data_IF_012421072820
#
_entry.id   IF_012421072820
#
_cell.length_a   1.000
_cell.length_b   1.000
_cell.length_c   1.000
_cell.angle_alpha   90.00
_cell.angle_beta   90.00
_cell.angle_gamma   90.00
#
_symmetry.space_group_name_H-M   'P 1'
#
loop_
_entity.id
_entity.type
_entity.pdbx_description
1 polymer ?
#
# COMPACT_ATOMS: atom_id res chain seq x y z
N UNK A 1 21.19 -23.29 -19.46
CA UNK A 1 22.37 -23.09 -17.71
C UNK A 1 21.37 -23.68 -16.97
N UNK A 2 21.55 -24.63 -15.88
CA UNK A 2 20.61 -24.80 -14.59
C UNK A 2 20.89 -23.55 -13.59
N UNK A 3 19.41 -23.15 -12.96
CA UNK A 3 19.04 -22.20 -11.79
C UNK A 3 20.13 -22.06 -11.02
N UNK A 4 20.65 -21.45 -10.68
CA UNK A 4 21.38 -21.40 -8.74
C UNK A 4 20.35 -21.62 -8.11
N UNK A 5 20.70 -22.60 -6.96
CA UNK A 5 19.92 -23.34 -6.01
C UNK A 5 19.98 -22.13 -4.66
N UNK A 6 18.86 -21.72 -4.41
CA UNK A 6 18.55 -20.16 -2.97
C UNK A 6 17.80 -21.10 -2.15
N UNK A 7 18.43 -21.63 -0.86
CA UNK A 7 17.81 -22.01 0.59
C UNK A 7 17.32 -20.80 0.95
N UNK A 8 16.43 -21.16 1.53
CA UNK A 8 15.75 -20.20 1.98
C UNK A 8 14.56 -20.56 3.39
N UNK A 9 14.56 -19.98 4.49
CA UNK A 9 13.98 -20.36 5.74
C UNK A 9 13.09 -19.60 6.03
N UNK A 10 11.77 -19.34 6.54
CA UNK A 10 10.76 -18.42 6.80
C UNK A 10 10.53 -18.27 8.33
N UNK A 11 10.42 -17.26 9.24
CA UNK A 11 10.10 -17.31 10.34
C UNK A 11 8.99 -15.51 10.95
N UNK A 12 8.17 -15.59 11.89
CA UNK A 12 7.29 -14.28 11.70
C UNK A 12 6.15 -14.15 11.30
N UNK A 13 5.45 -15.31 10.68
CA UNK A 13 4.41 -14.28 9.70
C UNK A 13 4.71 -15.03 8.23
N UNK A 14 5.84 -15.15 8.20
CA UNK A 14 6.38 -15.58 6.76
C UNK A 14 6.08 -16.79 6.43
N UNK A 15 6.04 -16.98 5.27
CA UNK A 15 5.68 -18.70 4.56
C UNK A 15 6.20 -19.23 3.55
N UNK A 16 6.72 -19.99 2.74
CA UNK A 16 7.58 -19.98 1.61
C UNK A 16 6.86 -19.64 0.71
N UNK A 17 5.83 -20.72 0.53
CA UNK A 17 4.43 -20.21 -0.82
C UNK A 17 4.15 -18.69 -0.66
N UNK A 18 3.64 -17.89 0.56
CA UNK A 18 2.94 -16.87 0.15
C UNK A 18 4.13 -16.02 -0.21
N UNK A 19 5.67 -15.78 0.47
CA UNK A 19 6.50 -15.14 -0.51
C UNK A 19 6.58 -15.38 -1.32
N UNK A 20 6.81 -16.40 -2.06
CA UNK A 20 6.85 -16.85 -3.35
C UNK A 20 6.20 -16.14 -4.19
N UNK A 21 4.68 -16.00 -4.19
CA UNK A 21 3.61 -15.66 -4.59
C UNK A 21 3.45 -14.08 -4.33
N UNK A 22 3.89 -13.51 -3.55
CA UNK A 22 4.19 -11.83 -3.21
C UNK A 22 4.98 -11.42 -4.11
N UNK A 23 6.57 -11.78 -3.59
CA UNK A 23 7.43 -11.37 -3.55
C UNK A 23 8.45 -12.11 -4.78
N UNK A 24 8.28 -13.21 -4.83
CA UNK A 24 9.76 -13.60 -5.87
C UNK A 24 8.56 -13.73 -7.15
N UNK A 25 7.66 -14.31 -7.41
CA UNK A 25 7.12 -14.38 -8.81
C UNK A 25 6.90 -13.02 -9.54
N UNK A 26 6.64 -11.62 -8.74
CA UNK A 26 6.20 -10.44 -9.16
C UNK A 26 7.74 -9.97 -9.52
N UNK A 27 8.57 -9.95 -9.14
CA UNK A 27 9.82 -9.68 -9.21
C UNK A 27 10.91 -10.17 -9.88
N UNK A 28 9.95 -11.62 -10.38
CA UNK A 28 10.52 -12.28 -11.48
C UNK A 28 12.24 -13.11 -11.43
N UNK A 29 12.26 -13.22 -10.26
CA UNK A 29 13.39 -13.72 -9.63
C UNK A 29 13.32 -15.62 -9.39
N UNK A 30 11.89 -16.01 -9.55
CA UNK A 30 11.68 -17.51 -10.16
C UNK A 30 12.19 -17.90 -11.42
N UNK A 31 12.01 -16.59 -12.20
CA UNK A 31 13.00 -16.73 -13.23
C UNK A 31 14.50 -16.87 -13.68
N UNK A 32 15.28 -16.71 -12.23
CA UNK A 32 16.47 -16.25 -12.23
C UNK A 32 17.15 -17.28 -11.26
N UNK A 33 16.46 -17.85 -10.52
CA UNK A 33 17.24 -18.97 -9.44
C UNK A 33 15.98 -19.98 -9.35
N UNK A 34 16.45 -21.16 -8.80
CA UNK A 34 15.74 -21.64 -8.15
C UNK A 34 15.52 -21.73 -6.61
N UNK A 35 14.48 -21.88 -5.78
CA UNK A 35 14.24 -21.49 -4.23
C UNK A 35 13.70 -22.46 -3.72
N UNK A 36 13.92 -23.28 -2.79
CA UNK A 36 13.63 -24.27 -1.65
C UNK A 36 13.65 -24.03 -0.15
N UNK A 37 12.85 -24.16 0.32
CA UNK A 37 12.76 -24.37 1.82
C UNK A 37 13.89 -25.26 2.52
N UNK A 38 14.34 -24.54 3.58
CA UNK A 38 15.94 -25.97 3.90
C UNK A 38 15.86 -25.57 5.32
N UNK A 39 16.17 -26.70 6.20
CA UNK A 39 16.62 -26.87 7.78
C UNK A 39 17.84 -26.57 7.68
N UNK A 40 18.83 -26.24 6.71
CA UNK A 40 20.01 -25.43 6.66
C UNK A 40 20.13 -24.29 5.15
N UNK A 41 19.46 -23.48 5.47
CA UNK A 41 19.05 -22.11 4.62
C UNK A 41 20.47 -21.15 4.93
N UNK A 42 20.43 -20.78 3.25
CA UNK A 42 21.35 -19.92 2.93
C UNK A 42 21.20 -18.26 3.29
N UNK A 43 19.99 -18.15 3.50
CA UNK A 43 18.73 -16.75 4.15
C UNK A 43 17.75 -17.73 4.76
N UNK A 44 17.85 -16.52 5.92
CA UNK A 44 16.40 -16.66 7.05
C UNK A 44 16.03 -15.37 6.45
N UNK A 45 14.18 -15.38 6.29
CA UNK A 45 13.83 -14.46 5.82
C UNK A 45 12.82 -14.01 7.30
N UNK A 46 12.64 -12.78 8.30
CA UNK A 46 11.64 -13.21 9.35
C UNK A 46 10.79 -11.82 9.31
N UNK A 47 9.39 -11.44 9.26
CA UNK A 47 8.69 -10.60 9.14
C UNK A 47 8.94 -9.69 10.53
N UNK A 48 7.28 -9.31 11.23
CA UNK A 48 7.36 -8.46 12.03
C UNK A 48 6.20 -8.99 13.07
N UNK A 49 6.01 -9.93 12.94
CA UNK A 49 4.86 -11.08 13.57
C UNK A 49 4.87 -11.57 14.04
N UNK A 50 6.71 -11.98 15.07
CA UNK A 50 6.89 -12.18 15.67
C UNK A 50 8.22 -12.23 17.02
N UNK A 51 8.50 -13.30 18.27
CA UNK A 51 9.79 -13.07 18.56
C UNK A 51 10.93 -13.56 18.20
N UNK A 52 10.76 -14.38 17.53
CA UNK A 52 12.03 -15.58 17.04
C UNK A 52 13.14 -14.91 16.33
N UNK A 53 13.63 -13.84 16.64
CA UNK A 53 15.01 -12.93 15.61
C UNK A 53 15.88 -13.95 15.53
N UNK A 54 16.10 -14.40 14.37
CA UNK A 54 17.01 -15.40 13.96
C UNK A 54 18.77 -14.87 14.58
N UNK A 55 19.25 -15.56 15.05
CA UNK A 55 20.71 -15.39 15.89
C UNK A 55 21.45 -15.54 14.68
N UNK A 56 22.91 -15.00 14.83
CA UNK A 56 23.81 -14.71 13.89
C UNK A 56 24.49 -16.27 13.44
N UNK A 57 24.53 -16.34 11.82
CA UNK A 57 24.78 -18.01 11.89
C UNK A 57 25.67 -17.65 10.61
N UNK A 58 25.36 -18.83 9.81
CA UNK A 58 26.10 -19.45 8.34
C UNK A 58 25.02 -19.16 7.92
N UNK A 59 24.55 -18.37 7.92
CA UNK A 59 23.51 -17.42 6.79
C UNK A 59 23.27 -15.89 6.98
N UNK A 60 22.42 -15.26 6.12
CA UNK A 60 22.46 -14.05 6.26
C UNK A 60 21.12 -13.67 5.92
N UNK A 61 20.18 -12.99 7.45
CA UNK A 61 19.13 -12.40 7.70
C UNK A 61 18.73 -11.03 7.15
N UNK A 62 17.45 -11.49 6.56
CA UNK A 62 16.54 -10.80 5.70
C UNK A 62 15.67 -10.21 6.56
N UNK A 63 15.67 -9.16 7.19
CA UNK A 63 13.91 -8.19 7.62
C UNK A 63 13.28 -7.97 6.28
N UNK A 64 11.87 -8.52 6.36
CA UNK A 64 11.02 -7.84 5.62
C UNK A 64 9.62 -7.55 6.28
N UNK A 65 9.44 -6.17 5.97
CA UNK A 65 8.42 -5.35 7.06
C UNK A 65 7.25 -4.71 6.05
N UNK A 66 6.31 -5.66 5.76
CA UNK A 66 5.67 -5.00 4.86
C UNK A 66 4.21 -3.75 5.55
N UNK A 67 4.84 -3.89 6.90
CA UNK A 67 4.13 -2.53 7.29
C UNK A 67 4.65 -1.17 7.65
N UNK A 68 4.00 -0.21 8.06
CA UNK A 68 4.30 1.22 8.11
C UNK A 68 4.94 1.16 9.78
N UNK A 69 6.11 0.49 9.35
CA UNK A 69 6.89 0.57 10.70
C UNK A 69 8.41 0.89 10.39
N UNK A 70 9.76 1.55 11.38
CA UNK A 70 10.99 1.21 11.12
C UNK A 70 11.73 0.13 11.62
N UNK A 71 12.27 -0.41 10.41
CA UNK A 71 13.02 -1.66 10.74
C UNK A 71 13.94 -1.51 11.23
N UNK A 72 14.48 -2.52 12.56
CA UNK A 72 15.77 -2.46 13.39
C UNK A 72 16.96 -3.02 12.70
N UNK A 73 17.90 -2.71 11.64
CA UNK A 73 19.10 -3.40 11.22
C UNK A 73 20.48 -3.67 11.66
N UNK A 74 19.99 -3.32 13.09
CA UNK A 74 20.58 -4.49 14.30
C UNK A 74 20.98 -5.74 14.61
N UNK A 75 19.26 -6.18 14.14
CA UNK A 75 19.09 -7.52 13.94
C UNK A 75 18.75 -8.22 12.94
N UNK A 76 19.27 -7.77 11.72
CA UNK A 76 19.41 -8.36 10.83
C UNK A 76 20.32 -7.66 9.87
N UNK A 77 21.34 -8.21 8.50
CA UNK A 77 22.27 -7.93 7.47
C UNK A 77 21.56 -6.93 6.23
N UNK A 78 20.35 -7.28 6.31
CA UNK A 78 19.46 -6.74 5.03
C UNK A 78 17.85 -6.32 5.54
N UNK A 79 16.97 -5.50 5.49
CA UNK A 79 15.35 -5.02 5.80
C UNK A 79 15.19 -4.69 4.38
N UNK A 80 14.06 -5.14 4.45
CA UNK A 80 12.71 -4.15 3.17
C UNK A 80 11.87 -3.48 4.44
N UNK A 81 11.32 -2.49 4.19
CA UNK A 81 10.19 -1.84 4.72
C UNK A 81 9.30 -0.84 3.96
N UNK A 82 8.41 -0.21 4.39
CA UNK A 82 7.60 0.80 3.92
C UNK A 82 7.80 1.97 3.62
N UNK A 83 8.88 2.51 4.87
CA UNK A 83 9.70 3.50 4.89
C UNK A 83 10.30 4.45 3.95
N UNK A 84 10.64 5.38 3.10
CA UNK A 84 11.23 5.39 2.21
C UNK A 84 13.01 5.29 2.60
N UNK A 85 13.49 5.51 1.34
CA UNK A 85 15.22 4.92 1.47
C UNK A 85 15.74 6.43 2.02
N UNK A 86 15.40 7.81 1.36
CA UNK A 86 15.76 8.76 2.34
C UNK A 86 16.13 9.19 3.60
N UNK A 87 14.45 8.62 4.42
CA UNK A 87 13.62 8.70 5.45
C UNK A 87 14.62 7.73 6.34
N UNK A 88 15.04 6.45 5.93
CA UNK A 88 15.58 5.22 6.72
C UNK A 88 17.39 5.26 6.42
N UNK A 89 17.73 5.64 5.62
CA UNK A 89 19.32 6.10 5.54
C UNK A 89 20.41 4.91 5.48
N UNK A 90 19.58 3.84 5.16
CA UNK A 90 21.13 3.04 5.23
C UNK A 90 21.07 1.84 3.97
N UNK A 91 22.27 1.61 3.78
CA UNK A 91 23.26 1.41 2.43
C UNK A 91 22.47 0.06 2.41
N UNK A 92 21.87 -1.01 3.46
CA UNK A 92 21.28 -2.58 3.61
C UNK A 92 19.74 -2.42 3.50
N UNK A 93 19.25 -1.50 3.48
CA UNK A 93 17.73 -0.89 3.35
C UNK A 93 16.91 -0.47 2.22
N UNK A 94 15.99 -1.28 1.51
CA UNK A 94 15.45 -1.40 0.26
C UNK A 94 13.76 -1.26 0.78
N UNK A 95 13.20 0.09 -0.29
CA UNK A 95 11.64 -0.11 -0.10
C UNK A 95 11.05 -0.86 -0.30
N UNK A 96 9.58 -1.28 0.55
CA UNK A 96 8.79 -2.59 -0.07
C UNK A 96 7.76 -1.36 -0.47
N UNK A 97 8.18 -1.32 -2.54
CA UNK A 97 6.97 -0.61 -3.46
C UNK A 97 5.90 -1.54 -3.62
N UNK A 98 5.68 -2.59 -3.58
CA UNK A 98 5.11 -3.79 -4.66
C UNK A 98 4.98 -5.41 -3.71
N UNK A 99 4.14 -4.91 -2.96
CA UNK A 99 3.77 -6.10 -1.88
C UNK A 99 2.75 -6.95 -2.36
N UNK A 100 2.69 -7.90 -3.29
CA UNK A 100 1.55 -9.03 -3.32
C UNK A 100 0.75 -8.63 -5.12
N UNK A 101 1.86 -7.58 -5.94
CA UNK A 101 1.21 -6.63 -6.73
C UNK A 101 2.62 -7.04 -7.93
N UNK A 102 1.57 -6.95 -9.05
CA UNK A 102 2.71 -6.80 -10.41
C UNK A 102 2.99 -5.01 -10.65
N UNK A 103 3.76 -4.57 -10.87
CA UNK A 103 3.05 -3.00 -11.03
C UNK A 103 3.28 -3.19 -12.84
N UNK A 104 3.42 -4.24 -13.64
CA UNK A 104 2.94 -4.14 -14.86
C UNK A 104 1.66 -4.38 -15.59
N UNK A 105 0.98 -4.73 -14.55
CA UNK A 105 -0.87 -4.64 -14.86
C UNK A 105 -1.13 -2.88 -14.87
N UNK A 106 -0.34 -2.32 -14.10
CA UNK A 106 -1.03 -0.77 -14.54
C UNK A 106 0.10 -0.06 -15.88
N UNK A 107 0.55 -0.37 -16.31
CA UNK A 107 0.95 -0.12 -17.58
C UNK A 107 -0.06 -0.39 -18.51
N UNK A 108 -0.30 1.21 -19.08
CA UNK A 108 -1.58 0.87 -20.39
C UNK A 108 -1.47 0.34 -21.43
N UNK A 109 -2.27 -0.74 -21.95
CA UNK A 109 -1.80 -1.12 -22.87
C UNK A 109 -2.94 -0.94 -24.46
N UNK A 110 -2.12 -0.22 -25.34
CA UNK A 110 -2.96 0.08 -26.26
C UNK A 110 -3.92 -0.57 -27.36
N UNK A 111 -3.12 -1.97 -26.91
CA UNK A 111 -4.32 -3.16 -27.17
C UNK A 111 -5.51 -3.57 -26.32
N UNK A 112 -5.64 -2.96 -25.06
CA UNK A 112 -6.63 -3.31 -24.65
C UNK A 112 -7.45 -2.68 -24.37
N UNK A 113 -8.85 -3.28 -24.75
CA UNK A 113 -10.49 -2.47 -25.03
C UNK A 113 -11.00 -1.80 -23.74
N UNK A 114 -10.44 -0.59 -23.72
CA UNK A 114 -10.27 0.55 -22.94
C UNK A 114 -12.06 0.82 -23.33
N UNK A 115 -12.79 0.78 -24.52
CA UNK A 115 -14.03 1.19 -24.66
C UNK A 115 -15.61 0.11 -24.00
N UNK A 116 -14.66 -0.96 -23.99
CA UNK A 116 -15.61 -2.17 -22.88
C UNK A 116 -15.36 -1.80 -21.56
N UNK A 117 -14.32 -1.58 -20.94
CA UNK A 117 -13.95 -0.74 -19.52
C UNK A 117 -14.38 0.10 -19.39
N UNK A 118 -14.66 1.15 -20.56
CA UNK A 118 -15.74 1.84 -19.59
C UNK A 118 -17.05 2.34 -20.28
N UNK A 119 -17.68 1.07 -20.69
CA UNK A 119 -19.05 0.70 -20.72
C UNK A 119 -19.61 0.35 -19.38
N UNK A 120 -18.94 -0.62 -18.82
CA UNK A 120 -18.30 -1.61 -17.39
C UNK A 120 -18.35 -0.49 -16.38
N UNK A 121 -19.03 0.43 -16.61
CA UNK A 121 -18.37 1.90 -15.43
C UNK A 121 -20.28 2.13 -15.29
N UNK A 122 -20.48 1.32 -14.84
CA UNK A 122 -22.31 1.87 -14.98
C UNK A 122 -22.92 2.26 -13.07
N UNK A 123 -22.05 2.21 -12.21
CA UNK A 123 -21.85 2.63 -10.87
C UNK A 123 -20.72 4.00 -10.82
N UNK A 124 -21.62 4.99 -9.79
CA UNK A 124 -20.72 6.29 -9.49
C UNK A 124 -19.74 6.15 -8.80
N UNK A 125 -19.34 5.55 -7.25
CA UNK A 125 -18.38 5.60 -6.77
C UNK A 125 -18.35 4.47 -5.57
N UNK A 126 -17.03 3.89 -5.04
CA UNK A 126 -17.23 2.77 -3.89
C UNK A 126 -16.06 3.03 -2.80
N UNK A 127 -16.81 2.42 -1.98
CA UNK A 127 -16.19 2.71 -0.93
C UNK A 127 -15.61 0.93 -0.03
N UNK A 128 -14.72 0.27 -0.05
CA UNK A 128 -14.19 -0.45 0.51
C UNK A 128 -13.44 -0.85 1.56
N UNK A 129 -14.31 -0.24 3.22
CA UNK A 129 -13.04 -0.77 4.20
C UNK A 129 -13.78 -1.58 5.31
N UNK A 130 -13.13 -1.94 5.65
CA UNK A 130 -13.30 -2.77 6.95
C UNK A 130 -12.78 -1.92 8.22
N UNK A 131 -11.97 -1.40 7.91
CA UNK A 131 -11.47 -0.24 9.56
C UNK A 131 -12.26 1.48 9.21
N UNK A 132 -12.60 1.41 10.51
CA UNK A 132 -13.35 3.11 10.68
C UNK A 132 -12.21 3.94 10.69
N UNK A 133 -11.76 4.81 9.97
CA UNK A 133 -11.05 6.13 9.91
C UNK A 133 -11.87 7.44 9.72
N UNK A 134 -11.93 8.38 10.55
CA UNK A 134 -12.72 9.21 10.97
C UNK A 134 -12.90 9.99 9.80
N UNK A 135 -11.16 10.43 9.50
CA UNK A 135 -11.48 11.89 7.96
C UNK A 135 -12.00 10.81 6.44
N UNK A 136 -11.65 9.41 6.31
CA UNK A 136 -12.34 8.84 5.31
C UNK A 136 -13.78 8.66 5.47
N UNK A 137 -14.30 8.63 6.53
CA UNK A 137 -16.11 8.49 6.67
C UNK A 137 -16.49 10.01 6.46
N UNK A 138 -15.93 10.49 6.95
CA UNK A 138 -15.90 12.12 6.71
C UNK A 138 -16.18 12.48 5.29
N UNK A 139 -15.26 12.35 4.30
CA UNK A 139 -15.07 12.24 3.23
C UNK A 139 -16.24 11.67 2.34
N UNK A 140 -16.50 10.16 3.20
CA UNK A 140 -17.71 9.47 2.46
C UNK A 140 -18.88 10.41 2.76
N UNK A 141 -19.17 10.54 3.90
CA UNK A 141 -20.46 11.31 4.34
C UNK A 141 -20.55 12.57 3.46
N UNK A 142 -19.43 13.18 3.24
CA UNK A 142 -19.89 14.70 2.42
C UNK A 142 -19.84 14.58 0.90
N UNK A 143 -18.96 12.84 0.40
CA UNK A 143 -19.57 13.02 -1.18
C UNK A 143 -21.08 12.06 -1.48
N UNK A 144 -21.35 10.99 -0.61
CA UNK A 144 -22.85 10.66 -0.38
C UNK A 144 -23.53 11.95 -0.80
N UNK A 145 -23.59 13.19 -0.38
CA UNK A 145 -24.68 14.31 -0.34
C UNK A 145 -24.87 14.31 -1.56
N UNK A 146 -23.74 14.52 -2.72
CA UNK A 146 -23.49 14.51 -4.18
C UNK A 146 -24.81 13.06 -4.57
N UNK A 147 -24.01 12.05 -4.71
CA UNK A 147 -24.54 10.97 -5.12
C UNK A 147 -24.07 9.47 -4.20
N UNK A 148 -24.94 8.79 -4.18
CA UNK A 148 -24.92 7.66 -3.53
C UNK A 148 -23.63 6.73 -3.70
N UNK A 149 -22.66 6.78 -2.44
CA UNK A 149 -21.61 5.92 -2.65
C UNK A 149 -21.88 4.41 -1.67
N UNK A 150 -21.01 2.94 -2.86
CA UNK A 150 -21.40 1.91 -2.36
C UNK A 150 -20.82 1.42 -1.16
N UNK A 151 -20.70 0.87 0.23
CA UNK A 151 -20.35 1.07 0.74
C UNK A 151 -20.43 -0.60 1.17
N UNK A 152 -19.92 -1.64 0.92
CA UNK A 152 -20.68 -3.03 1.14
C UNK A 152 -19.13 -3.21 2.68
N UNK A 153 -18.46 -2.90 2.60
CA UNK A 153 -17.47 -2.72 3.86
C UNK A 153 -18.33 -2.63 5.49
N UNK A 154 -17.02 -3.31 6.65
CA UNK A 154 -17.53 -2.81 7.52
C UNK A 154 -18.01 -1.22 7.99
N UNK A 155 -16.90 -0.18 7.63
CA UNK A 155 -16.82 0.97 7.59
C UNK A 155 -17.98 1.40 6.68
N UNK A 156 -18.98 2.63 7.48
CA UNK A 156 -19.93 3.62 6.87
C UNK A 156 -21.17 2.38 5.83
N UNK A 157 -21.56 0.91 6.14
CA UNK A 157 -21.76 -0.19 5.37
C UNK A 157 -23.11 0.07 5.01
N UNK A 158 -23.88 0.19 3.52
CA UNK A 158 -25.15 0.40 3.29
C UNK A 158 -25.80 -0.32 2.30
N UNK A 159 -24.85 -1.61 2.15
CA UNK A 159 -25.19 -2.94 1.33
C UNK A 159 -24.72 -3.69 1.50
N UNK A 160 -24.80 -5.00 0.92
CA UNK A 160 -24.51 -6.07 1.31
C UNK A 160 -22.97 -6.41 0.74
N UNK A 161 -22.48 -7.37 1.70
CA UNK A 161 -21.04 -7.63 1.65
C UNK A 161 -21.02 -8.11 -0.15
N UNK A 162 -19.63 -8.01 -0.48
CA UNK A 162 -19.12 -8.19 -1.61
C UNK A 162 -19.34 -10.05 -1.94
N UNK A 163 -18.66 -10.81 -1.25
CA UNK A 163 -18.85 -12.09 -1.19
C UNK A 163 -20.39 -12.42 -1.02
N UNK A 164 -21.25 -11.95 -0.78
CA UNK A 164 -22.67 -12.43 -1.10
C UNK A 164 -23.65 -11.99 -2.41
N UNK A 165 -22.37 -11.38 -3.60
CA UNK A 165 -23.08 -10.47 -4.51
C UNK A 165 -22.52 -11.52 -5.51
N UNK A 166 -20.64 -11.77 -5.32
CA UNK A 166 -19.13 -11.88 -6.93
C UNK A 166 -19.63 -13.25 -6.22
N UNK A 167 -18.99 -14.25 -7.52
CA UNK A 167 -18.36 -15.61 -6.97
C UNK A 167 -16.73 -15.69 -7.71
N UNK A 168 -15.92 -16.03 -6.68
CA UNK A 168 -14.55 -16.44 -6.92
C UNK A 168 -13.69 -16.33 -5.72
N UNK A 169 -12.26 -16.58 -5.87
CA UNK A 169 -11.23 -15.86 -4.42
C UNK A 169 -11.57 -14.45 -4.38
N UNK A 170 -10.70 -13.65 -3.15
CA UNK A 170 -11.55 -13.03 -2.72
C UNK A 170 -10.45 -11.48 -3.27
N UNK A 171 -10.35 -11.76 -4.39
CA UNK A 171 -9.14 -10.98 -4.98
C UNK A 171 -10.07 -10.61 -6.41
N UNK A 172 -10.41 -11.49 -6.47
CA UNK A 172 -11.15 -11.72 -7.77
C UNK A 172 -12.52 -11.37 -7.19
N UNK A 173 -13.43 -11.78 -6.31
CA UNK A 173 -14.60 -10.77 -5.72
C UNK A 173 -14.39 -9.07 -6.09
N UNK A 174 -13.21 -8.72 -5.24
CA UNK A 174 -12.83 -7.69 -4.56
C UNK A 174 -12.49 -6.85 -6.15
N UNK A 175 -12.20 -7.41 -7.91
CA UNK A 175 -12.13 -7.33 -8.85
C UNK A 175 -12.92 -6.67 -9.67
N UNK A 176 -14.43 -7.57 -9.45
CA UNK A 176 -15.51 -7.59 -10.04
C UNK A 176 -16.97 -6.44 -9.48
N UNK A 177 -16.27 -6.36 -8.32
CA UNK A 177 -17.14 -5.26 -7.63
C UNK A 177 -16.66 -4.12 -7.60
N UNK A 178 -15.21 -3.81 -8.20
CA UNK A 178 -14.52 -2.28 -7.93
C UNK A 178 -14.73 -2.04 -9.86
N UNK A 179 -14.81 -2.86 -11.04
CA UNK A 179 -14.80 -2.82 -11.78
C UNK A 179 -16.29 -2.38 -12.75
N UNK A 180 -17.14 -2.07 -11.57
CA UNK A 180 -18.48 -1.85 -11.98
C UNK A 180 -19.00 0.38 -12.02
N UNK A 181 -17.45 0.54 -11.16
CA UNK A 181 -18.06 1.90 -10.51
C UNK A 181 -16.78 2.90 -11.72
N UNK A 182 -16.81 3.84 -11.27
CA UNK A 182 -16.26 5.39 -12.11
C UNK A 182 -15.04 5.61 -11.63
N UNK A 183 -15.77 5.25 -9.89
CA UNK A 183 -14.97 6.56 -8.74
C UNK A 183 -14.35 5.14 -7.99
N UNK A 184 -13.41 4.76 -7.29
CA UNK A 184 -12.72 4.66 -6.05
C UNK A 184 -12.37 5.13 -5.01
N UNK A 185 -13.05 5.14 -3.92
CA UNK A 185 -12.22 6.19 -2.84
C UNK A 185 -10.79 5.24 -2.53
N UNK A 186 -9.81 5.66 -2.33
CA UNK A 186 -8.88 4.87 -2.20
C UNK A 186 -7.71 5.63 -1.37
N UNK A 187 -8.56 6.10 0.17
CA UNK A 187 -7.50 6.84 1.08
C UNK A 187 -7.03 5.32 2.08
N UNK A 188 -5.69 5.91 2.11
CA UNK A 188 -4.86 4.63 3.11
C UNK A 188 -5.28 5.17 4.53
N UNK A 189 -5.06 4.13 5.36
CA UNK A 189 -5.13 4.20 6.91
C UNK A 189 -4.62 5.46 7.66
N UNK A 190 -3.74 6.06 7.06
CA UNK A 190 -2.50 6.68 7.85
C UNK A 190 -2.15 7.81 6.34
N UNK A 191 -1.90 8.96 6.20
CA UNK A 191 -0.97 9.78 5.64
C UNK A 191 0.42 9.85 6.25
N UNK A 192 1.34 8.66 5.64
CA UNK A 192 2.61 8.33 6.00
C UNK A 192 3.75 9.21 4.58
N UNK A 193 4.68 9.55 4.93
CA UNK A 193 5.72 9.15 3.52
C UNK A 193 5.77 7.63 3.04
N UNK A 194 6.19 7.19 1.82
CA UNK A 194 5.96 5.89 1.37
C UNK A 194 5.29 4.89 1.30
N UNK A 195 3.99 5.20 2.73
CA UNK A 195 2.93 4.41 3.19
C UNK A 195 2.08 4.65 1.56
N UNK A 196 2.22 3.69 0.71
CA UNK A 196 0.77 3.44 -0.70
C UNK A 196 0.62 1.35 -0.36
N UNK A 197 -0.76 1.11 -0.51
CA UNK A 197 -1.07 0.01 -0.40
C UNK A 197 -2.35 -0.12 -1.49
N UNK A 198 -2.55 -1.54 -1.86
CA UNK A 198 -3.16 -2.36 -2.86
C UNK A 198 -4.60 -1.32 -3.09
N UNK A 199 -4.90 -0.13 -2.25
CA UNK A 199 -5.94 0.61 -2.60
C UNK A 199 -5.83 1.78 -3.60
N UNK A 200 -4.84 1.85 -3.67
CA UNK A 200 -4.73 2.82 -5.09
C UNK A 200 -4.56 1.67 -5.83
N UNK A 201 -3.74 0.46 -6.13
CA UNK A 201 -3.27 -0.29 -7.25
C UNK A 201 -4.65 -0.93 -7.76
N UNK A 202 -5.52 -1.12 -7.13
CA UNK A 202 -6.27 -2.25 -7.03
C UNK A 202 -7.85 -1.15 -8.27
N UNK A 203 -7.60 0.05 -7.68
CA UNK A 203 -8.42 1.13 -8.89
C UNK A 203 -7.99 1.19 -9.91
N UNK A 204 -6.80 1.36 -10.17
CA UNK A 204 -6.00 1.35 -11.51
C UNK A 204 -6.46 -0.06 -12.21
N UNK A 205 -5.95 -0.82 -11.56
CA UNK A 205 -6.23 -2.17 -12.42
C UNK A 205 -7.25 -2.21 -13.17
N UNK A 206 -8.27 -2.41 -12.27
CA UNK A 206 -9.95 -2.38 -12.56
C UNK A 206 -10.44 -0.71 -13.79
N UNK A 207 -9.26 0.48 -13.98
CA UNK A 207 -9.77 1.32 -14.60
C UNK A 207 -10.00 1.94 -14.21
N UNK A 208 -10.79 2.15 -12.69
CA UNK A 208 -11.39 3.44 -12.00
C UNK A 208 -10.32 4.61 -11.97
N UNK A 209 -11.05 5.48 -11.79
CA UNK A 209 -10.56 7.03 -11.03
C UNK A 209 -10.06 6.85 -9.85
N UNK A 210 -9.02 6.48 -9.34
CA UNK A 210 -8.84 6.49 -7.62
C UNK A 210 -9.62 8.26 -7.01
N UNK A 211 -9.39 8.65 -6.26
CA UNK A 211 -9.84 9.63 -5.35
C UNK A 211 -8.74 9.24 -4.13
N UNK A 212 -7.64 9.62 -4.55
CA UNK A 212 -6.34 9.24 -3.35
C UNK A 212 -5.93 10.47 -2.18
N UNK A 213 -5.97 9.24 -0.89
CA UNK A 213 -5.30 10.46 0.07
C UNK A 213 -4.42 9.57 1.00
N UNK A 214 -3.16 9.61 1.17
CA UNK A 214 -2.26 8.92 1.59
C UNK A 214 -0.52 9.46 1.65
N UNK A 215 0.04 8.60 0.81
CA UNK A 215 1.73 8.91 0.60
C UNK A 215 1.59 10.64 -0.54
N UNK A 216 2.17 11.48 0.50
CA UNK A 216 2.80 13.00 0.24
C UNK A 216 3.29 12.64 -1.11
N UNK A 217 3.93 11.61 -1.11
CA UNK A 217 5.22 11.76 -2.54
C UNK A 217 4.73 10.30 -3.86
N UNK A 218 3.54 10.52 -3.56
CA UNK A 218 2.48 10.00 -4.32
C UNK A 218 3.19 9.91 -6.17
N UNK A 219 3.28 11.58 -6.21
CA UNK A 219 4.03 11.33 -7.49
C UNK A 219 5.14 11.15 -7.95
N UNK A 220 5.96 10.87 -7.02
CA UNK A 220 7.33 10.06 -7.09
C UNK A 220 7.48 8.86 -7.61
N UNK A 221 5.88 8.20 -8.12
CA UNK A 221 5.72 6.96 -8.92
C UNK A 221 4.66 6.97 -9.34
N UNK A 222 3.59 7.80 -9.29
CA UNK A 222 2.35 7.71 -10.43
C UNK A 222 2.28 9.26 -10.96
N UNK A 223 1.68 9.57 -12.17
CA UNK A 223 1.23 10.44 -12.95
C UNK A 223 0.14 10.59 -12.27
N UNK A 224 0.33 12.04 -11.33
CA UNK A 224 -0.86 12.50 -10.48
C UNK A 224 -1.97 13.24 -11.08
N UNK A 225 -1.89 13.37 -12.71
CA UNK A 225 -2.38 13.68 -13.34
C UNK A 225 -3.81 12.47 -13.67
N UNK A 226 -3.79 11.49 -13.40
CA UNK A 226 -4.59 10.18 -13.88
C UNK A 226 -5.86 9.93 -12.55
N UNK A 227 -5.20 10.56 -11.35
CA UNK A 227 -6.23 10.12 -10.41
C UNK A 227 -6.51 11.54 -9.52
N UNK A 228 -7.44 11.81 -8.55
CA UNK A 228 -7.52 12.86 -7.53
C UNK A 228 -6.92 12.74 -6.34
N UNK A 229 -5.83 13.59 -6.56
CA UNK A 229 -5.17 13.50 -5.17
C UNK A 229 -5.58 14.34 -4.24
N UNK A 230 -6.40 13.80 -3.26
CA UNK A 230 -6.64 14.88 -1.96
C UNK A 230 -6.13 15.40 -0.86
N UNK A 231 -4.61 14.67 -1.34
CA UNK A 231 -3.31 15.49 -0.60
C UNK A 231 -3.27 16.43 -0.76
N UNK A 232 -3.25 17.10 -2.26
CA UNK A 232 -3.02 18.38 -2.36
C UNK A 232 -3.90 19.66 -1.76
N UNK A 233 -5.08 19.10 -1.23
CA UNK A 233 -5.74 19.67 -0.19
C UNK A 233 -5.71 19.99 0.57
N UNK A 234 -5.23 18.94 1.21
CA UNK A 234 -4.31 19.38 2.95
C UNK A 234 -3.37 20.52 2.98
N UNK A 235 -4.29 21.62 3.81
CA UNK A 235 -3.13 22.37 4.48
C UNK A 235 -3.04 22.39 5.50
N UNK A 236 -2.61 21.49 6.47
CA UNK A 236 -1.76 21.84 7.80
C UNK A 236 -1.59 23.13 8.19
N UNK A 237 -2.10 23.26 9.30
CA UNK A 237 -1.60 25.14 10.12
C UNK A 237 -0.59 25.31 10.39
N UNK A 238 -0.04 23.92 10.77
CA UNK A 238 1.51 24.01 11.12
C UNK A 238 2.30 22.72 10.98
N UNK A 239 2.91 23.04 9.60
CA UNK A 239 3.35 21.79 8.85
C UNK A 239 4.32 20.84 10.01
N UNK A 240 5.33 22.03 10.79
CA UNK A 240 6.52 21.52 11.51
C UNK A 240 5.80 20.31 12.48
N UNK A 241 4.98 20.92 12.89
CA UNK A 241 4.31 20.07 14.65
C UNK A 241 3.62 19.04 13.92
N UNK A 242 2.93 19.00 12.44
CA UNK A 242 2.77 17.85 12.19
C UNK A 242 3.85 16.88 12.10
N UNK A 243 4.82 16.92 11.03
CA UNK A 243 6.27 16.31 11.36
C UNK A 243 6.37 15.58 12.72
N UNK A 244 6.99 16.86 13.64
CA UNK A 244 7.15 15.80 14.97
C UNK A 244 6.05 15.14 15.58
N UNK A 245 5.01 14.95 15.39
CA UNK A 245 3.64 14.32 16.05
C UNK A 245 4.02 12.72 14.61
N UNK A 246 4.40 13.01 13.55
CA UNK A 246 4.62 12.09 12.34
C UNK A 246 5.87 11.43 12.97
N UNK A 247 7.21 11.92 13.29
CA UNK A 247 8.47 11.54 14.28
C UNK A 247 8.15 10.69 15.72
N UNK A 248 7.38 10.84 16.50
CA UNK A 248 7.01 11.12 17.78
C UNK A 248 5.51 9.94 17.67
N UNK A 249 5.28 9.40 16.46
CA UNK A 249 4.19 8.64 16.28
C UNK A 249 4.45 7.66 16.12
N UNK A 250 5.70 7.30 15.19
CA UNK A 250 6.15 6.29 13.98
C UNK A 250 6.56 5.26 15.10
N UNK A 251 5.82 4.16 14.39
CA UNK A 251 6.35 2.45 15.59
C UNK A 251 7.97 1.91 14.85
N UNK A 252 8.14 1.38 15.91
CA UNK A 252 9.71 0.61 15.77
C UNK A 252 9.37 -0.60 15.27
N UNK A 253 10.36 -1.93 14.91
CA UNK A 253 9.69 -3.02 14.46
C UNK A 253 9.51 -3.56 15.98
N UNK A 254 10.46 -3.23 16.89
CA UNK A 254 10.01 -3.78 18.34
C UNK A 254 8.64 -3.64 18.66
N UNK A 255 8.30 -2.23 18.72
CA UNK A 255 7.04 -1.78 19.13
C UNK A 255 5.41 -2.77 18.89
N UNK A 256 5.72 -3.63 17.98
CA UNK A 256 4.44 -4.63 17.31
C UNK A 256 4.98 -6.22 17.54
N UNK A 257 6.04 -6.33 18.07
CA UNK A 257 6.44 -7.68 18.42
C UNK A 257 5.75 -7.83 19.92
N UNK A 258 4.69 -9.39 20.29
CA UNK A 258 4.51 -9.79 20.89
C UNK A 258 5.38 -9.87 22.74
N UNK A 259 6.17 -9.98 22.72
CA UNK A 259 6.85 -10.22 23.55
C UNK A 259 7.08 -8.36 24.31
N UNK A 260 6.98 -7.70 23.31
CA UNK A 260 6.64 -5.80 23.72
C UNK A 260 6.10 -5.97 24.83
N UNK A 261 4.62 -6.50 23.87
CA UNK A 261 3.61 -6.10 24.50
C UNK A 261 3.30 -6.73 25.81
N UNK A 262 4.07 -7.59 26.58
CA UNK A 262 4.28 -8.83 27.60
C UNK A 262 4.26 -7.04 28.97
N UNK A 263 5.25 -5.99 28.19
CA UNK A 263 5.56 -5.35 29.71
C UNK A 263 4.75 -4.12 29.44
N UNK A 264 3.60 -3.80 30.54
CA UNK A 264 3.02 -2.54 31.08
C UNK A 264 3.57 -1.37 30.73
N UNK A 265 5.12 -1.35 31.27
CA UNK A 265 5.84 0.07 30.24
C UNK A 265 5.64 0.33 28.73
N UNK A 266 5.80 -1.10 28.22
CA UNK A 266 5.61 -1.18 26.71
C UNK A 266 4.57 -0.81 26.10
N UNK A 267 3.05 -1.37 26.77
CA UNK A 267 1.83 -1.29 26.52
C UNK A 267 1.68 0.13 26.52
N UNK A 268 1.93 1.23 27.45
CA UNK A 268 2.03 2.34 27.77
C UNK A 268 2.76 2.58 26.54
N UNK A 269 3.50 2.80 26.33
CA UNK A 269 4.52 3.50 25.00
C UNK A 269 4.05 3.16 23.63
N UNK A 270 3.35 2.08 23.72
CA UNK A 270 2.18 1.70 22.17
C UNK A 270 0.83 2.52 22.62
N UNK A 271 0.15 2.44 23.52
CA UNK A 271 -0.96 3.57 23.66
C UNK A 271 -0.27 5.21 23.51
N UNK A 272 0.19 5.46 24.05
CA UNK A 272 0.95 7.28 23.57
C UNK A 272 1.21 6.89 22.31
N UNK A 273 2.13 6.52 21.65
CA UNK A 273 2.34 6.23 20.10
C UNK A 273 0.72 6.55 19.19
N UNK A 274 0.15 5.74 19.62
CA UNK A 274 -1.30 5.37 18.95
C UNK A 274 -1.74 6.95 19.13
N UNK A 275 -1.88 7.43 20.20
CA UNK A 275 -2.84 8.67 20.53
C UNK A 275 -1.75 9.94 20.10
N UNK A 276 -0.45 10.03 19.80
CA UNK A 276 0.02 10.86 19.40
C UNK A 276 -0.38 11.25 17.48
N UNK A 277 -0.74 9.41 17.04
CA UNK A 277 -0.88 9.40 15.66
C UNK A 277 -2.38 10.00 15.12
N UNK A 278 -3.60 9.91 15.85
CA UNK A 278 -4.72 9.93 16.21
C UNK A 278 -4.76 11.32 16.25
N UNK A 279 -3.97 11.76 16.94
CA UNK A 279 -3.58 13.71 17.64
C UNK A 279 -3.47 14.12 16.27
N UNK A 280 -2.47 13.57 15.43
CA UNK A 280 -1.27 14.15 14.10
C UNK A 280 -3.18 14.33 13.09
N UNK A 281 -3.18 12.78 13.01
CA UNK A 281 -4.57 12.82 11.79
C UNK A 281 -5.67 14.22 11.93
N UNK A 282 -6.04 14.29 13.01
CA UNK A 282 -7.15 15.31 13.87
C UNK A 282 -6.38 15.98 13.34
N UNK A 283 -5.38 17.12 14.07
CA UNK A 283 -4.92 18.42 13.48
C UNK A 283 -4.72 18.71 11.91
N UNK A 284 -4.46 17.28 11.45
CA UNK A 284 -3.71 17.69 9.81
C UNK A 284 -5.82 17.48 8.86
N UNK A 285 -6.56 17.14 9.62
CA UNK A 285 -7.85 16.99 9.18
C UNK A 285 -9.07 18.37 9.87
N UNK A 286 -8.72 18.94 10.91
CA UNK A 286 -9.37 19.38 11.97
C UNK A 286 -10.26 20.72 11.21
N UNK A 287 -9.33 21.16 10.01
CA UNK A 287 -10.37 22.08 9.30
C UNK A 287 -10.44 22.25 7.81
N UNK A 288 -10.35 20.50 7.26
CA UNK A 288 -10.11 20.73 5.78
C UNK A 288 -11.81 20.48 5.32
N UNK A 289 -11.89 21.65 4.52
CA UNK A 289 -13.26 21.91 3.48
C UNK A 289 -12.84 20.60 2.76
N UNK A 290 -13.76 19.56 2.64
CA UNK A 290 -13.35 18.09 0.89
C UNK A 290 -14.51 19.15 -0.15
N UNK A 291 -15.07 20.14 -0.25
CA UNK A 291 -15.72 20.96 -0.90
C UNK A 291 -15.42 21.02 -1.95
N UNK A 292 -14.15 21.88 -2.23
CA UNK A 292 -13.13 21.43 -3.83
C UNK A 292 -12.89 20.37 -4.36
N UNK A 293 -12.61 19.37 -3.69
CA UNK A 293 -12.49 18.11 -3.82
C UNK A 293 -13.66 17.66 -4.54
N UNK A 294 -14.86 17.16 -3.88
CA UNK A 294 -16.44 17.05 -4.05
C UNK A 294 -16.51 17.94 -5.61
N UNK A 295 -16.31 18.97 -5.69
CA UNK A 295 -16.41 19.88 -7.01
C UNK A 295 -15.82 19.68 -8.31
N UNK A 296 -14.88 18.83 -7.88
CA UNK A 296 -13.60 18.52 -9.09
C UNK A 296 -14.31 16.77 -9.35
N UNK A 297 -14.83 15.91 -8.61
CA UNK A 297 -15.49 14.90 -8.35
C UNK A 297 -17.25 15.01 -9.75
N UNK A 298 -17.71 15.99 -8.77
CA UNK A 298 -19.15 16.46 -9.52
C UNK A 298 -18.86 17.05 -11.42
N UNK A 299 -17.74 17.80 -11.39
CA UNK A 299 -17.19 18.34 -12.55
C UNK A 299 -16.89 16.77 -13.31
N UNK A 300 -15.92 16.28 -12.66
CA UNK A 300 -15.80 14.71 -14.16
C UNK A 300 -16.83 13.71 -13.72
N UNK A 301 -17.80 13.78 -12.92
CA UNK A 301 -19.02 12.90 -12.74
C UNK A 301 -19.78 13.00 -14.54
N UNK A 302 -20.14 14.65 -14.45
CA UNK A 302 -21.02 15.08 -15.30
C UNK A 302 -20.32 15.54 -16.44
N UNK A 303 -19.21 15.95 -16.68
CA UNK A 303 -18.78 16.36 -17.77
C UNK A 303 -17.67 15.14 -18.62
N UNK A 304 -18.40 13.97 -19.66
CA UNK A 304 -17.87 12.89 -20.14
C UNK A 304 -16.55 13.18 -20.25
N UNK A 305 -16.36 14.48 -21.43
CA UNK A 305 -14.98 14.58 -22.06
C UNK A 305 -13.49 14.85 -20.87
N UNK A 306 -14.51 15.46 -19.58
CA UNK A 306 -13.46 16.19 -18.98
C UNK A 306 -13.10 14.20 -17.69
N UNK A 307 -14.53 13.30 -17.89
CA UNK A 307 -13.98 11.88 -17.65
C UNK A 307 -12.77 11.52 -18.13
N UNK A 308 -13.30 11.19 -19.44
CA UNK A 308 -12.33 10.81 -20.56
C UNK A 308 -10.89 11.24 -20.45
N UNK A 309 -10.38 12.57 -20.28
CA UNK A 309 -9.28 13.24 -20.33
C UNK A 309 -8.74 12.70 -18.92
N UNK A 310 -9.04 12.18 -17.86
CA UNK A 310 -8.79 11.61 -16.25
C UNK A 310 -8.44 10.11 -17.10
N UNK A 311 -9.55 9.24 -17.27
CA UNK A 311 -9.63 7.48 -17.60
C UNK A 311 -8.57 7.55 -18.96
N UNK A 312 -8.36 8.09 -19.49
CA UNK A 312 -6.99 7.95 -20.83
C UNK A 312 -5.70 8.13 -19.94
N UNK A 313 -5.40 8.95 -19.16
CA UNK A 313 -4.13 9.11 -18.24
C UNK A 313 -3.21 8.10 -17.82
N UNK A 314 -2.37 7.82 -18.36
CA UNK A 314 -1.27 6.22 -17.85
C UNK A 314 -1.43 6.61 -16.55
N UNK A 315 -1.56 5.42 -15.94
CA UNK A 315 -1.09 5.52 -14.39
C UNK A 315 0.37 5.72 -13.96
N UNK A 316 1.63 5.35 -14.96
CA UNK A 316 2.84 6.22 -14.68
C UNK A 316 3.14 6.84 -15.40
N UNK A 317 4.26 7.86 -15.38
CA UNK A 317 4.82 9.02 -16.15
C UNK A 317 5.27 8.32 -17.21
N UNK A 318 4.80 8.86 -18.77
CA UNK A 318 5.41 8.21 -19.04
C UNK A 318 5.18 6.38 -19.98
N UNK A 319 3.81 5.97 -19.03
CA UNK A 319 3.66 5.00 -18.83
C UNK A 319 4.53 3.50 -18.72
N UNK A 320 5.04 3.91 -17.97
CA UNK A 320 6.69 3.14 -18.03
C UNK A 320 6.40 2.69 -16.02
N UNK A 321 6.61 1.47 -15.33
CA UNK A 321 6.61 1.58 -14.15
C UNK A 321 8.36 2.17 -13.81
N UNK A 322 8.53 2.86 -13.31
CA UNK A 322 9.63 3.36 -12.52
C UNK A 322 10.48 2.21 -12.36
N UNK A 323 11.50 1.86 -12.55
CA UNK A 323 12.92 1.00 -12.19
C UNK A 323 13.17 1.17 -10.86
N UNK A 324 13.19 2.29 -10.21
CA UNK A 324 13.73 2.55 -8.83
C UNK A 324 12.55 1.98 -7.74
N UNK A 325 11.07 1.63 -8.21
CA UNK A 325 10.12 1.30 -7.48
C UNK A 325 10.27 -0.43 -6.97
N UNK A 326 11.14 -0.36 -7.89
CA UNK A 326 11.07 -2.45 -7.86
C UNK A 326 12.81 -2.97 -6.74
N UNK A 327 12.26 -3.66 -6.31
CA UNK A 327 13.15 -4.81 -5.38
C UNK A 327 13.87 -5.58 -5.52
N UNK A 328 14.17 -5.49 -7.12
CA UNK A 328 14.56 -7.17 -7.70
C UNK A 328 16.30 -6.86 -7.86
N UNK A 329 16.74 -5.25 -8.15
CA UNK A 329 18.08 -5.53 -8.18
C UNK A 329 18.40 -5.63 -6.87
N UNK A 330 17.68 -5.28 -5.49
CA UNK A 330 18.49 -5.67 -4.25
C UNK A 330 18.17 -6.94 -3.60
N UNK A 331 17.17 -7.83 -4.20
CA UNK A 331 17.57 -9.20 -4.37
C UNK A 331 18.30 -10.07 -4.60
N UNK A 332 18.64 -9.35 -6.23
CA UNK A 332 19.78 -10.42 -6.99
C UNK A 332 20.95 -10.18 -5.95
N UNK A 333 21.38 -8.51 -5.85
CA UNK A 333 22.66 -8.53 -4.85
C UNK A 333 22.64 -9.47 -3.68
N UNK A 334 21.60 -9.70 -3.06
CA UNK A 334 21.77 -9.95 -1.71
C UNK A 334 21.86 -11.88 -2.09
N UNK A 335 20.95 -12.25 -3.19
CA UNK A 335 21.56 -13.37 -3.30
C UNK A 335 22.70 -14.00 -4.27
N UNK A 336 23.66 -12.66 -4.62
CA UNK A 336 24.94 -13.24 -5.39
C UNK A 336 25.56 -13.04 -4.13
N UNK A 337 25.36 -12.22 -3.04
CA UNK A 337 26.33 -12.35 -2.03
C UNK A 337 27.01 -13.18 -1.14
N UNK A 338 26.33 -14.36 -1.38
CA UNK A 338 27.04 -15.71 -0.76
C UNK A 338 26.63 -16.70 -1.27
#
# INVERSE_FOLDING_TARGET
MSKRLIKLRFQNGLTFENFKKEVLDPENLTGLYQFEESAEPNFIIFGPYGNDIPPKGNYIRIGYFCENIIPDLSVCEWAFGVPREEDVKHPNYKRIQWHGFDPQLLVKDPERDYARILASKTKFCNFLYSHHVPYREAFFTQLSKYKKVDAPGKSMNNMPGIDSIYKGDKWEIKKQFLSEYKFTIAFENDIFPGYQTEKLYDAMEVGNIPIYCGDPFIGDVFNTKSFINVSEYIFPKNPQLIKKFEELGQMDFEDIRPAFLKSPKNRAKRKIKTYIRNLKTRLQFAKMDFSPVIEQIIAIDTQPELYLKYFEQPWFKNNIVPENSSSKKRWIEIFNSR
#
